data_IF_188646829815
#
_entry.id   IF_188646829815
#
_cell.length_a   1.000
_cell.length_b   1.000
_cell.length_c   1.000
_cell.angle_alpha   90.00
_cell.angle_beta   90.00
_cell.angle_gamma   90.00
#
_symmetry.space_group_name_H-M   'P 1'
#
loop_
_entity.id
_entity.type
_entity.pdbx_description
1 polymer ?
#
# COMPACT_ATOMS: atom_id res chain seq x y z
N UNK A 1 70.18 58.52 39.42
CA UNK A 1 71.50 59.20 40.27
C UNK A 1 72.35 57.98 40.66
N UNK A 2 72.88 57.46 40.29
CA UNK A 2 74.29 57.38 40.26
C UNK A 2 74.80 58.49 41.35
N UNK A 3 76.06 57.06 42.00
CA UNK A 3 76.74 57.29 43.03
C UNK A 3 76.93 58.50 43.98
N UNK A 4 76.97 58.65 45.05
CA UNK A 4 78.07 59.02 46.28
C UNK A 4 77.82 57.79 47.60
N UNK A 5 79.25 57.33 47.46
CA UNK A 5 80.05 57.23 48.17
C UNK A 5 80.12 57.82 49.80
N UNK A 6 80.17 56.43 50.73
CA UNK A 6 80.96 56.34 51.18
C UNK A 6 81.91 54.90 51.84
N UNK A 7 82.79 55.69 51.01
CA UNK A 7 84.43 54.85 51.23
C UNK A 7 84.70 54.79 53.00
N UNK A 8 84.62 54.12 53.58
CA UNK A 8 86.19 53.87 54.73
C UNK A 8 86.62 52.25 54.63
N UNK A 9 87.53 52.05 53.68
CA UNK A 9 88.94 52.23 54.21
C UNK A 9 89.29 50.76 55.26
N UNK A 10 89.93 49.99 54.11
CA UNK A 10 90.81 48.84 54.11
C UNK A 10 91.92 49.56 55.18
N UNK A 11 92.45 48.28 55.80
CA UNK A 11 93.87 47.69 56.31
C UNK A 11 93.91 46.82 57.08
N UNK A 12 93.92 45.32 57.44
CA UNK A 12 95.55 44.49 56.77
C UNK A 12 96.01 44.54 58.16
N UNK A 13 96.56 43.69 58.50
CA UNK A 13 97.87 43.21 59.06
C UNK A 13 98.15 42.63 60.23
N UNK A 14 97.95 42.17 60.73
CA UNK A 14 99.35 41.18 61.72
C UNK A 14 99.64 41.68 62.89
N UNK A 15 99.58 41.00 63.94
CA UNK A 15 100.52 40.34 64.68
C UNK A 15 101.16 41.45 66.00
N UNK A 16 101.01 41.10 67.58
CA UNK A 16 100.52 40.37 68.24
C UNK A 16 100.22 40.50 70.02
N UNK A 17 100.04 39.95 70.89
CA UNK A 17 99.93 40.47 72.01
C UNK A 17 100.37 41.90 72.83
N UNK A 18 98.75 42.29 73.42
CA UNK A 18 98.87 42.10 74.93
C UNK A 18 98.21 42.85 75.57
N UNK A 19 96.99 42.59 76.69
CA UNK A 19 96.79 42.56 77.77
C UNK A 19 95.87 43.81 77.81
N UNK A 20 94.69 43.34 78.01
CA UNK A 20 93.75 43.65 79.18
C UNK A 20 93.03 45.44 79.20
N UNK A 21 93.13 45.93 78.21
CA UNK A 21 91.99 46.94 78.06
C UNK A 21 90.89 47.29 77.09
N UNK A 22 91.41 46.41 76.14
CA UNK A 22 90.86 46.63 74.68
C UNK A 22 88.99 46.30 74.61
N UNK A 23 88.84 45.04 75.71
CA UNK A 23 87.76 44.41 75.70
C UNK A 23 86.42 45.87 75.63
N UNK A 24 86.17 46.23 76.50
CA UNK A 24 85.30 47.53 77.00
C UNK A 24 85.16 47.96 75.84
N UNK A 25 85.96 49.00 75.36
CA UNK A 25 86.42 49.20 74.03
C UNK A 25 85.24 48.41 72.16
N UNK A 26 86.10 47.24 72.06
CA UNK A 26 85.11 46.63 71.18
C UNK A 26 83.50 46.31 71.73
N UNK A 27 83.51 46.07 72.69
CA UNK A 27 82.22 46.08 73.34
C UNK A 27 81.21 47.15 73.03
N UNK A 28 81.72 48.63 73.68
CA UNK A 28 81.16 49.50 72.99
C UNK A 28 80.96 49.56 71.34
N UNK A 29 82.21 49.45 70.39
CA UNK A 29 82.08 49.63 69.29
C UNK A 29 81.02 48.97 68.66
N UNK A 30 80.79 47.42 69.18
CA UNK A 30 79.83 46.78 68.31
C UNK A 30 78.66 47.03 69.05
N UNK A 31 78.13 47.88 70.04
CA UNK A 31 77.03 48.38 70.19
C UNK A 31 76.52 49.60 69.61
N UNK A 32 77.52 50.32 68.88
CA UNK A 32 77.12 51.43 68.03
C UNK A 32 77.06 50.92 66.75
N UNK A 33 77.33 49.88 66.15
CA UNK A 33 77.62 49.39 65.05
C UNK A 33 75.94 48.91 64.88
N UNK A 34 75.50 48.09 65.88
CA UNK A 34 73.66 48.06 65.98
C UNK A 34 72.78 48.80 65.66
N UNK A 35 73.40 49.82 66.77
CA UNK A 35 72.05 51.21 66.31
C UNK A 35 72.25 51.65 64.93
N UNK A 36 73.28 51.80 64.34
CA UNK A 36 73.43 52.27 62.78
C UNK A 36 72.90 51.04 62.14
N UNK A 37 72.92 49.99 62.40
CA UNK A 37 72.25 49.20 61.48
C UNK A 37 70.63 49.35 61.58
N UNK A 38 70.44 49.83 62.99
CA UNK A 38 68.83 49.73 63.34
C UNK A 38 67.99 51.24 62.46
N UNK A 39 69.00 52.14 62.91
CA UNK A 39 68.95 53.60 61.76
C UNK A 39 68.54 53.39 60.36
N UNK A 40 69.59 52.56 60.11
CA UNK A 40 69.54 52.90 58.58
C UNK A 40 68.30 51.63 57.82
N UNK A 41 67.86 51.01 58.72
CA UNK A 41 66.77 50.02 58.37
C UNK A 41 65.18 50.96 58.52
N UNK A 42 64.95 52.06 59.13
CA UNK A 42 64.29 52.90 59.72
C UNK A 42 64.25 54.31 58.86
N UNK A 43 65.00 54.31 58.21
CA UNK A 43 65.41 55.40 56.87
C UNK A 43 64.99 54.66 55.60
N UNK A 44 65.23 53.62 55.67
CA UNK A 44 64.89 52.91 54.57
C UNK A 44 63.58 52.64 53.87
N UNK A 45 62.51 52.96 55.22
CA UNK A 45 61.41 52.58 55.41
C UNK A 45 60.11 53.69 54.84
N UNK A 46 61.00 54.46 54.84
CA UNK A 46 60.77 56.43 54.50
C UNK A 46 60.70 56.82 53.27
N UNK A 47 59.65 56.33 51.99
CA UNK A 47 59.58 56.96 51.15
C UNK A 47 58.81 56.49 49.68
N UNK A 48 57.45 57.22 49.24
CA UNK A 48 57.67 58.79 49.48
C UNK A 48 55.93 58.54 48.23
N UNK A 49 55.18 59.16 48.94
CA UNK A 49 53.94 59.72 47.88
C UNK A 49 54.21 60.19 46.29
N UNK A 50 54.18 58.95 45.62
CA UNK A 50 53.52 59.64 44.19
C UNK A 50 52.49 59.72 44.03
N UNK A 51 52.54 61.31 43.37
CA UNK A 51 51.12 61.56 42.58
C UNK A 51 50.61 61.01 41.37
N UNK A 52 49.21 60.88 41.76
CA UNK A 52 47.92 59.61 41.15
C UNK A 52 48.22 60.08 39.64
N UNK A 53 48.02 58.71 38.91
CA UNK A 53 48.06 58.61 37.71
C UNK A 53 46.69 58.91 37.24
N UNK A 54 46.14 58.80 36.07
CA UNK A 54 45.16 59.10 35.05
C UNK A 54 44.39 57.56 35.39
N UNK A 55 42.80 57.93 35.64
CA UNK A 55 41.99 56.28 35.73
C UNK A 55 42.49 55.52 34.22
N UNK A 56 41.95 54.15 34.63
CA UNK A 56 42.14 53.16 33.53
C UNK A 56 40.55 53.79 32.45
N UNK A 57 40.75 53.34 31.02
CA UNK A 57 39.60 53.36 30.43
C UNK A 57 38.55 52.11 30.70
N UNK A 58 37.12 52.86 31.04
CA UNK A 58 36.15 51.82 31.01
C UNK A 58 36.00 50.56 30.50
N UNK A 59 35.56 49.56 30.72
CA UNK A 59 35.46 48.43 29.69
C UNK A 59 34.19 48.38 28.71
N UNK A 60 34.79 47.87 27.32
CA UNK A 60 33.86 47.93 26.12
C UNK A 60 32.40 46.99 27.02
N UNK A 61 31.19 47.90 26.99
CA UNK A 61 29.91 47.68 26.79
C UNK A 61 29.57 46.14 26.13
N UNK A 62 28.94 45.31 27.17
CA UNK A 62 28.44 43.98 26.72
C UNK A 62 27.66 44.33 24.97
N UNK A 63 27.51 43.41 24.16
CA UNK A 63 27.11 42.67 22.84
C UNK A 63 25.64 42.93 22.84
N UNK A 64 24.73 43.77 22.67
CA UNK A 64 23.41 43.73 22.20
C UNK A 64 22.67 42.27 22.23
N UNK A 65 21.06 42.24 23.10
CA UNK A 65 20.80 41.14 23.03
C UNK A 65 20.21 40.52 21.33
N UNK A 66 20.35 39.31 20.82
CA UNK A 66 20.02 39.11 19.62
C UNK A 66 18.39 39.30 19.34
N UNK A 67 18.10 39.51 18.23
CA UNK A 67 16.63 39.93 17.34
C UNK A 67 16.01 39.27 17.51
N UNK A 68 14.62 39.61 17.66
CA UNK A 68 13.68 38.57 17.34
C UNK A 68 13.32 37.67 16.20
N UNK A 69 12.70 36.46 16.32
CA UNK A 69 13.20 35.44 15.22
C UNK A 69 12.25 36.06 14.26
N UNK A 70 11.81 36.28 12.87
CA UNK A 70 11.48 36.84 11.57
C UNK A 70 9.61 35.98 11.59
N UNK A 71 8.76 36.73 11.36
CA UNK A 71 7.25 36.56 11.51
C UNK A 71 7.37 35.07 10.22
N UNK A 72 6.68 33.90 10.47
CA UNK A 72 6.46 33.05 10.23
C UNK A 72 5.78 33.16 8.46
N UNK A 73 6.45 32.39 7.28
CA UNK A 73 6.18 32.67 5.69
C UNK A 73 4.91 32.40 5.01
N UNK A 74 4.76 32.80 4.07
CA UNK A 74 2.95 32.56 4.01
C UNK A 74 2.63 31.41 3.90
N UNK A 75 1.75 31.15 3.60
CA UNK A 75 1.08 29.59 3.50
C UNK A 75 1.31 29.23 2.24
N UNK A 76 1.66 27.98 1.56
CA UNK A 76 1.94 27.66 0.22
C UNK A 76 0.70 27.57 -0.22
N UNK A 77 1.14 27.28 -1.89
CA UNK A 77 -0.22 27.24 -2.65
C UNK A 77 -0.97 26.25 -2.36
N UNK A 78 -2.30 26.03 -2.55
CA UNK A 78 -3.41 24.84 -2.77
C UNK A 78 -2.65 23.78 -3.48
N UNK A 79 -2.27 22.34 -2.91
CA UNK A 79 -1.95 21.03 -3.98
C UNK A 79 -3.51 21.10 -5.02
N UNK A 80 -2.98 20.50 -5.96
CA UNK A 80 -4.24 19.92 -6.73
C UNK A 80 -4.03 18.32 -7.30
N UNK A 81 -5.01 17.38 -7.10
CA UNK A 81 -5.58 16.27 -7.28
C UNK A 81 -6.35 16.17 -8.50
N UNK A 82 -5.84 14.97 -9.38
CA UNK A 82 -6.53 14.55 -10.25
C UNK A 82 -7.57 13.18 -9.84
N UNK A 83 -8.76 13.33 -9.75
CA UNK A 83 -9.31 11.97 -9.37
C UNK A 83 -8.80 10.67 -10.34
N UNK A 84 -8.47 9.69 -9.64
CA UNK A 84 -8.49 8.71 -10.53
C UNK A 84 -9.91 7.78 -11.08
N UNK A 85 -10.09 6.75 -12.00
CA UNK A 85 -11.44 6.46 -12.13
C UNK A 85 -11.71 6.06 -10.96
N UNK A 86 -13.52 6.29 -10.15
CA UNK A 86 -13.82 5.69 -9.51
C UNK A 86 -14.26 6.70 -8.25
N UNK A 87 -12.99 7.87 -8.47
CA UNK A 87 -12.92 8.93 -7.48
C UNK A 87 -13.77 10.40 -7.89
N UNK A 88 -14.58 10.93 -7.41
CA UNK A 88 -15.40 12.14 -7.81
C UNK A 88 -14.39 13.12 -6.05
N UNK A 89 -14.02 14.06 -6.74
CA UNK A 89 -13.67 15.22 -5.79
C UNK A 89 -14.24 16.46 -6.04
N UNK A 90 -15.01 16.82 -5.28
CA UNK A 90 -16.01 18.50 -5.14
C UNK A 90 -15.81 19.15 -3.96
N UNK A 91 -15.23 20.14 -4.61
CA UNK A 91 -14.47 21.46 -3.44
C UNK A 91 -13.66 20.39 -2.40
N UNK A 92 -13.93 19.98 -1.55
CA UNK A 92 -13.15 19.97 0.14
C UNK A 92 -13.28 17.80 0.01
N UNK A 93 -14.54 17.52 -0.62
CA UNK A 93 -15.08 16.05 -0.20
C UNK A 93 -14.69 15.22 -1.42
N UNK A 94 -13.89 14.39 -0.79
CA UNK A 94 -14.12 12.33 -1.56
C UNK A 94 -14.72 12.09 -1.63
N UNK A 95 -15.58 11.08 -2.57
CA UNK A 95 -16.07 10.50 -2.19
C UNK A 95 -16.08 9.55 -3.64
N UNK A 96 -16.32 7.96 -3.51
CA UNK A 96 -16.15 6.89 -4.17
C UNK A 96 -17.78 6.85 -5.13
N UNK A 97 -17.18 6.74 -6.51
CA UNK A 97 -18.35 6.87 -7.31
C UNK A 97 -18.47 5.52 -8.04
N UNK A 98 -19.17 4.67 -6.80
CA UNK A 98 -19.22 2.87 -7.19
C UNK A 98 -19.86 2.96 -8.70
N UNK A 99 -19.55 2.03 -9.33
CA UNK A 99 -20.81 2.39 -10.58
C UNK A 99 -21.40 1.06 -10.51
N UNK A 100 -22.20 0.85 -10.42
CA UNK A 100 -24.21 0.17 -10.12
C UNK A 100 -24.37 -0.19 -11.23
N UNK A 101 -24.86 -1.49 -11.46
CA UNK A 101 -25.25 -2.47 -12.64
C UNK A 101 -26.84 -2.21 -12.90
N UNK A 102 -27.46 -2.87 -13.82
CA UNK A 102 -28.69 -3.26 -13.80
C UNK A 102 -29.30 -4.60 -14.32
N UNK A 103 -30.34 -5.30 -14.31
CA UNK A 103 -30.65 -6.36 -14.64
C UNK A 103 -31.34 -6.18 -16.53
N UNK A 104 -30.16 -6.65 -17.22
CA UNK A 104 -30.47 -6.54 -18.33
C UNK A 104 -29.31 -6.03 -19.24
N UNK A 105 -28.77 -5.23 -18.61
CA UNK A 105 -27.64 -4.19 -18.69
C UNK A 105 -26.45 -5.54 -19.64
N UNK A 106 -25.86 -5.04 -20.67
CA UNK A 106 -24.81 -5.72 -21.38
C UNK A 106 -23.46 -5.26 -20.85
N UNK A 107 -22.63 -6.09 -20.28
CA UNK A 107 -21.08 -5.68 -19.64
C UNK A 107 -20.39 -6.86 -19.94
N UNK A 108 -18.98 -6.84 -20.29
CA UNK A 108 -18.15 -8.11 -19.96
C UNK A 108 -18.63 -9.24 -21.22
N UNK A 109 -18.92 -8.84 -22.46
CA UNK A 109 -19.38 -9.36 -23.50
C UNK A 109 -21.03 -10.58 -23.20
N UNK A 110 -21.21 -10.33 -21.89
CA UNK A 110 -22.92 -10.53 -21.18
C UNK A 110 -24.02 -9.86 -21.18
N UNK A 111 -25.17 -10.51 -20.60
CA UNK A 111 -26.33 -9.76 -20.78
C UNK A 111 -26.35 -9.80 -18.80
N UNK A 112 -26.66 -9.04 -17.93
CA UNK A 112 -26.52 -9.31 -16.62
C UNK A 112 -28.12 -9.99 -15.95
N UNK A 113 -28.17 -11.03 -15.46
CA UNK A 113 -29.18 -11.19 -15.25
C UNK A 113 -29.06 -11.76 -13.67
N UNK A 114 -28.09 -11.49 -12.81
CA UNK A 114 -28.18 -11.59 -11.40
C UNK A 114 -27.57 -10.27 -11.17
N UNK A 115 -27.37 -9.68 -10.08
CA UNK A 115 -26.59 -9.01 -8.96
C UNK A 115 -26.53 -9.34 -7.69
N UNK A 116 -25.42 -8.89 -6.79
CA UNK A 116 -25.20 -8.63 -5.74
C UNK A 116 -26.34 -7.69 -5.32
N UNK A 117 -26.11 -7.48 -3.81
CA UNK A 117 -26.49 -6.65 -2.47
C UNK A 117 -25.59 -4.87 -3.44
N UNK A 118 -24.21 -4.94 -3.55
CA UNK A 118 -23.72 -3.79 -3.85
C UNK A 118 -24.27 -3.63 -5.31
N UNK A 119 -24.57 -4.59 -6.25
CA UNK A 119 -24.93 -4.08 -8.20
C UNK A 119 -23.89 -4.05 -8.59
N UNK A 120 -22.45 -4.10 -8.27
CA UNK A 120 -21.30 -3.78 -8.84
C UNK A 120 -20.92 -5.39 -9.46
N UNK A 121 -21.08 -6.61 -8.66
CA UNK A 121 -20.66 -8.13 -9.17
C UNK A 121 -22.18 -8.52 -9.82
N UNK A 122 -21.81 -9.51 -10.13
CA UNK A 122 -23.00 -9.94 -10.69
C UNK A 122 -22.85 -11.46 -11.63
N UNK A 123 -24.08 -12.39 -12.27
CA UNK A 123 -23.96 -13.57 -13.33
C UNK A 123 -24.44 -12.42 -14.79
N UNK A 124 -23.93 -12.75 -15.00
CA UNK A 124 -24.00 -12.58 -16.98
C UNK A 124 -24.59 -13.71 -17.83
N UNK A 125 -25.28 -13.88 -18.49
CA UNK A 125 -25.30 -15.14 -19.49
C UNK A 125 -24.35 -14.08 -21.08
N UNK A 126 -24.43 -15.07 -21.98
CA UNK A 126 -24.17 -15.34 -23.32
C UNK A 126 -25.56 -14.31 -23.81
N UNK A 127 -24.96 -13.58 -25.18
CA UNK A 127 -26.12 -13.05 -25.53
C UNK A 127 -26.60 -13.76 -26.73
N UNK A 128 -26.51 -15.01 -26.99
CA UNK A 128 -26.65 -16.00 -27.92
C UNK A 128 -26.75 -17.22 -27.78
N UNK A 129 -27.61 -18.02 -28.04
CA UNK A 129 -27.83 -19.62 -27.82
C UNK A 129 -26.59 -20.07 -28.13
N UNK A 130 -25.56 -20.99 -27.94
CA UNK A 130 -24.33 -21.22 -28.32
C UNK A 130 -24.40 -22.20 -29.06
N UNK A 131 -24.90 -23.23 -29.59
CA UNK A 131 -25.78 -24.59 -30.09
C UNK A 131 -25.77 -24.03 -31.14
N UNK A 132 -26.33 -23.22 -32.10
CA UNK A 132 -26.52 -22.59 -33.17
C UNK A 132 -28.18 -22.87 -33.47
N UNK A 133 -29.25 -22.74 -32.10
CA UNK A 133 -30.27 -23.26 -32.17
C UNK A 133 -30.64 -24.79 -32.11
N UNK A 134 -29.59 -25.84 -32.37
CA UNK A 134 -29.83 -27.18 -32.66
C UNK A 134 -29.53 -27.57 -31.33
N UNK A 135 -30.70 -28.19 -30.54
CA UNK A 135 -30.49 -28.91 -29.40
C UNK A 135 -28.75 -29.77 -29.48
N UNK A 136 -28.23 -29.90 -28.25
CA UNK A 136 -27.25 -30.61 -27.84
C UNK A 136 -27.64 -31.98 -26.79
N UNK A 137 -26.38 -32.83 -26.64
CA UNK A 137 -26.49 -34.03 -25.50
C UNK A 137 -25.34 -33.08 -24.47
N UNK A 138 -25.94 -33.46 -23.44
CA UNK A 138 -25.17 -33.47 -21.72
C UNK A 138 -24.31 -34.25 -21.96
N UNK A 139 -24.25 -35.51 -22.13
CA UNK A 139 -22.75 -36.46 -22.00
C UNK A 139 -22.14 -36.27 -23.59
N UNK A 140 -20.68 -36.89 -23.37
CA UNK A 140 -19.74 -37.18 -24.86
C UNK A 140 -20.24 -38.11 -25.47
N UNK A 141 -21.04 -38.46 -25.98
CA UNK A 141 -21.42 -39.69 -27.25
C UNK A 141 -21.78 -41.10 -26.14
N UNK A 142 -21.28 -41.95 -27.17
CA UNK A 142 -22.20 -43.33 -26.52
C UNK A 142 -21.70 -44.55 -25.60
N UNK A 143 -20.82 -43.45 -24.46
CA UNK A 143 -19.85 -44.74 -23.82
C UNK A 143 -20.48 -44.81 -22.40
N UNK A 144 -22.02 -45.04 -22.79
CA UNK A 144 -22.77 -45.64 -21.39
C UNK A 144 -23.07 -44.38 -20.24
N UNK A 145 -24.06 -44.84 -19.77
CA UNK A 145 -24.54 -43.52 -18.27
C UNK A 145 -23.38 -43.86 -17.35
N UNK A 146 -22.92 -42.98 -16.95
CA UNK A 146 -22.07 -42.62 -16.12
C UNK A 146 -22.54 -41.98 -15.13
N UNK A 147 -22.09 -41.90 -13.36
CA UNK A 147 -22.60 -40.73 -12.19
C UNK A 147 -21.26 -40.12 -12.90
N UNK A 148 -21.64 -38.27 -13.10
CA UNK A 148 -20.57 -37.25 -13.30
C UNK A 148 -20.64 -36.66 -11.58
N UNK A 149 -21.30 -37.16 -10.65
CA UNK A 149 -21.34 -36.05 -9.35
C UNK A 149 -21.46 -34.77 -10.02
N UNK A 150 -22.04 -34.08 -10.81
CA UNK A 150 -22.18 -32.70 -10.92
C UNK A 150 -23.54 -32.29 -10.56
N UNK A 151 -23.46 -32.73 -9.15
CA UNK A 151 -25.14 -32.48 -8.84
C UNK A 151 -25.00 -30.55 -7.70
N UNK A 152 -23.94 -29.82 -7.55
CA UNK A 152 -23.92 -28.72 -6.96
C UNK A 152 -25.21 -27.86 -7.64
N UNK A 153 -25.45 -27.08 -6.75
CA UNK A 153 -26.75 -26.00 -7.02
C UNK A 153 -26.43 -24.92 -6.67
N UNK A 154 -26.80 -23.69 -6.43
CA UNK A 154 -27.27 -22.06 -6.44
C UNK A 154 -25.96 -21.60 -7.40
N UNK A 155 -26.25 -19.90 -6.78
CA UNK A 155 -25.15 -18.68 -7.35
C UNK A 155 -23.87 -19.47 -7.42
N UNK A 156 -23.53 -19.49 -8.35
CA UNK A 156 -21.80 -20.07 -8.75
C UNK A 156 -21.32 -21.66 -8.67
N UNK A 157 -22.22 -21.94 -8.37
CA UNK A 157 -22.38 -24.24 -8.48
C UNK A 157 -22.32 -24.64 -9.78
N UNK A 158 -22.79 -24.08 -11.25
CA UNK A 158 -22.40 -24.42 -12.61
C UNK A 158 -21.14 -24.03 -12.88
N UNK A 159 -20.15 -23.23 -12.64
CA UNK A 159 -18.42 -23.46 -12.51
C UNK A 159 -18.12 -24.84 -12.47
N UNK A 160 -18.39 -25.10 -10.82
CA UNK A 160 -17.70 -26.40 -10.61
C UNK A 160 -18.11 -27.66 -11.00
N UNK A 161 -19.73 -27.76 -11.42
CA UNK A 161 -20.53 -29.29 -12.53
C UNK A 161 -20.06 -28.73 -13.79
N UNK A 162 -19.51 -28.15 -14.56
CA UNK A 162 -19.26 -27.56 -15.56
C UNK A 162 -17.82 -27.69 -15.70
N UNK A 163 -16.84 -27.79 -14.68
CA UNK A 163 -15.57 -28.59 -15.00
C UNK A 163 -15.55 -30.10 -14.74
N UNK A 164 -16.28 -30.50 -13.79
CA UNK A 164 -16.50 -31.90 -13.51
C UNK A 164 -16.97 -32.57 -15.01
N UNK A 165 -17.57 -32.18 -15.41
CA UNK A 165 -18.38 -32.92 -16.61
C UNK A 165 -17.23 -32.74 -17.83
N UNK A 166 -16.99 -31.84 -18.05
CA UNK A 166 -15.42 -31.88 -18.67
C UNK A 166 -14.62 -32.92 -18.62
N UNK A 167 -14.04 -32.94 -17.00
CA UNK A 167 -13.12 -33.56 -17.05
C UNK A 167 -13.51 -35.09 -16.74
N UNK A 168 -14.59 -35.32 -16.72
CA UNK A 168 -15.10 -37.03 -16.87
C UNK A 168 -15.69 -37.63 -18.03
N UNK A 169 -16.31 -36.90 -19.07
CA UNK A 169 -17.19 -37.27 -20.56
C UNK A 169 -15.46 -36.93 -21.43
N UNK A 170 -14.73 -36.29 -21.05
CA UNK A 170 -13.80 -35.76 -22.19
C UNK A 170 -13.02 -37.25 -23.08
N UNK A 171 -13.00 -37.90 -21.86
CA UNK A 171 -12.38 -39.55 -21.94
C UNK A 171 -13.52 -40.24 -22.75
N UNK A 172 -14.33 -39.84 -22.89
CA UNK A 172 -15.35 -40.76 -23.79
C UNK A 172 -15.42 -40.49 -25.30
N UNK A 173 -15.21 -39.32 -25.51
CA UNK A 173 -14.89 -39.28 -27.50
C UNK A 173 -14.22 -37.56 -26.88
N UNK A 174 -12.70 -37.64 -27.88
CA UNK A 174 -12.04 -36.25 -27.55
C UNK A 174 -12.23 -35.63 -28.28
N UNK A 175 -12.73 -35.89 -29.43
CA UNK A 175 -13.43 -34.89 -30.53
C UNK A 175 -14.60 -34.46 -30.43
N UNK A 176 -15.40 -34.89 -29.17
CA UNK A 176 -16.92 -34.84 -29.01
C UNK A 176 -17.04 -33.49 -28.52
N UNK A 177 -18.67 -32.69 -28.51
CA UNK A 177 -19.10 -31.30 -28.65
C UNK A 177 -20.22 -32.21 -27.45
N UNK A 178 -20.23 -31.27 -26.36
CA UNK A 178 -21.40 -31.62 -25.59
C UNK A 178 -21.77 -30.64 -24.44
N UNK A 179 -22.88 -29.95 -24.14
CA UNK A 179 -23.37 -28.59 -23.44
C UNK A 179 -22.79 -28.26 -22.49
N UNK A 180 -21.93 -28.69 -21.31
CA UNK A 180 -20.73 -28.14 -20.47
C UNK A 180 -19.65 -27.89 -21.49
N UNK A 181 -18.80 -28.39 -22.77
CA UNK A 181 -17.83 -28.16 -23.41
C UNK A 181 -17.92 -27.36 -24.18
N UNK A 182 -19.72 -26.97 -24.80
CA UNK A 182 -19.66 -25.84 -25.63
C UNK A 182 -20.17 -24.51 -24.41
N UNK A 183 -20.31 -24.59 -23.54
CA UNK A 183 -20.14 -23.23 -22.64
C UNK A 183 -18.59 -22.99 -22.26
N UNK A 184 -17.87 -23.92 -21.50
CA UNK A 184 -16.96 -23.50 -21.16
C UNK A 184 -15.76 -23.27 -22.45
N UNK A 185 -15.75 -23.21 -23.65
CA UNK A 185 -15.21 -23.32 -24.78
C UNK A 185 -15.59 -21.90 -25.31
N UNK A 186 -16.83 -21.17 -24.94
CA UNK A 186 -17.40 -19.96 -25.47
C UNK A 186 -16.04 -18.94 -24.87
N UNK A 187 -15.75 -17.90 -26.16
CA UNK A 187 -15.37 -16.57 -25.82
C UNK A 187 -15.49 -15.42 -26.76
N UNK A 188 -15.70 -14.26 -25.87
CA UNK A 188 -16.27 -13.40 -26.78
C UNK A 188 -15.44 -12.16 -26.03
N UNK A 189 -15.78 -10.86 -26.99
CA UNK A 189 -15.18 -9.72 -26.87
C UNK A 189 -16.32 -8.59 -25.82
N UNK A 190 -15.98 -7.46 -25.63
CA UNK A 190 -16.91 -7.27 -24.73
C UNK A 190 -18.88 -6.81 -25.80
N UNK A 191 -18.70 -7.09 -26.98
CA UNK A 191 -19.63 -6.74 -27.84
C UNK A 191 -20.86 -8.13 -27.92
N UNK A 192 -20.60 -9.05 -26.67
CA UNK A 192 -20.98 -9.84 -26.65
C UNK A 192 -21.48 -11.05 -27.89
N UNK A 193 -20.90 -10.83 -29.01
CA UNK A 193 -20.95 -11.48 -30.28
C UNK A 193 -19.24 -11.77 -31.28
N UNK A 194 -18.57 -10.81 -31.13
CA UNK A 194 -17.57 -11.35 -31.75
C UNK A 194 -16.75 -12.45 -31.15
N UNK A 195 -16.52 -13.87 -31.59
CA UNK A 195 -15.64 -14.51 -30.63
C UNK A 195 -14.03 -13.99 -30.52
N UNK A 196 -13.65 -14.37 -29.88
CA UNK A 196 -12.08 -14.32 -29.43
C UNK A 196 -11.12 -14.67 -30.39
N UNK A 197 -9.90 -13.98 -31.20
CA UNK A 197 -8.87 -15.09 -31.74
C UNK A 197 -8.01 -15.96 -30.30
N UNK A 198 -7.53 -16.55 -30.70
CA UNK A 198 -6.20 -17.77 -30.11
C UNK A 198 -5.09 -17.45 -30.87
N UNK A 199 -4.31 -17.49 -29.96
CA UNK A 199 -4.56 -16.84 -28.65
C UNK A 199 -4.96 -15.22 -28.98
N UNK A 200 -5.33 -14.94 -27.46
CA UNK A 200 -5.69 -13.70 -27.19
C UNK A 200 -4.77 -12.55 -27.52
N UNK A 201 -5.73 -11.33 -28.16
CA UNK A 201 -4.78 -10.02 -28.42
C UNK A 201 -4.55 -9.76 -27.27
N UNK A 202 -3.49 -9.03 -26.71
CA UNK A 202 -3.34 -8.31 -25.49
C UNK A 202 -4.20 -6.56 -25.56
N UNK A 203 -4.30 -6.38 -26.99
CA UNK A 203 -4.84 -5.21 -27.02
C UNK A 203 -6.62 -4.90 -26.85
N UNK A 204 -7.28 -6.53 -27.04
CA UNK A 204 -8.73 -6.44 -27.12
C UNK A 204 -9.07 -7.43 -25.38
N UNK A 205 -9.65 -7.12 -24.53
CA UNK A 205 -10.10 -8.03 -23.63
C UNK A 205 -11.30 -8.98 -24.11
N UNK A 206 -10.70 -9.93 -23.44
CA UNK A 206 -11.44 -11.68 -24.26
C UNK A 206 -12.04 -11.88 -22.72
N UNK A 207 -13.34 -12.50 -23.01
CA UNK A 207 -14.10 -13.02 -21.91
C UNK A 207 -14.06 -14.86 -22.50
N UNK A 208 -13.69 -15.28 -21.23
CA UNK A 208 -13.63 -16.64 -21.53
C UNK A 208 -13.60 -18.02 -20.37
N UNK A 209 -14.33 -17.31 -19.35
CA UNK A 209 -14.32 -18.44 -18.07
C UNK A 209 -15.86 -18.37 -18.02
N UNK A 210 -16.62 -18.86 -19.25
CA UNK A 210 -17.74 -19.15 -19.45
C UNK A 210 -18.29 -20.75 -19.01
N UNK A 211 -19.37 -21.16 -18.17
CA UNK A 211 -19.87 -22.39 -17.52
C UNK A 211 -21.23 -22.82 -18.00
N UNK A 212 -21.67 -23.81 -17.95
CA UNK A 212 -22.90 -24.36 -18.23
C UNK A 212 -23.76 -23.88 -16.78
N UNK A 213 -24.93 -23.05 -16.63
CA UNK A 213 -25.41 -22.48 -15.21
C UNK A 213 -26.16 -24.19 -14.69
N UNK A 214 -25.49 -23.98 -13.22
CA UNK A 214 -26.69 -24.78 -12.21
C UNK A 214 -28.22 -24.76 -12.83
N UNK A 215 -28.82 -26.00 -12.25
CA UNK A 215 -30.34 -25.58 -12.80
C UNK A 215 -30.86 -24.30 -11.99
N UNK A 216 -30.69 -23.82 -10.65
CA UNK A 216 -30.51 -22.40 -9.96
C UNK A 216 -30.62 -21.69 -10.85
N UNK A 217 -29.36 -21.55 -11.39
CA UNK A 217 -28.27 -20.00 -12.00
C UNK A 217 -30.04 -20.20 -13.23
N UNK A 218 -29.90 -21.32 -14.08
CA UNK A 218 -30.74 -21.28 -15.32
C UNK A 218 -32.15 -20.83 -14.80
N UNK A 219 -32.67 -20.95 -14.08
CA UNK A 219 -34.00 -20.56 -13.24
C UNK A 219 -34.00 -19.09 -13.29
N UNK A 220 -32.84 -18.64 -12.41
CA UNK A 220 -32.55 -17.51 -12.48
C UNK A 220 -32.75 -16.39 -13.54
N UNK A 221 -32.06 -17.02 -14.52
CA UNK A 221 -31.80 -16.52 -15.87
C UNK A 221 -32.71 -16.13 -16.33
N UNK A 222 -34.14 -16.98 -16.69
CA UNK A 222 -35.49 -17.02 -16.93
C UNK A 222 -36.19 -16.03 -16.12
N UNK A 223 -36.38 -16.40 -15.27
CA UNK A 223 -37.11 -15.45 -14.40
C UNK A 223 -36.77 -13.74 -14.40
N UNK A 224 -35.44 -13.67 -14.75
CA UNK A 224 -35.04 -12.01 -14.28
C UNK A 224 -34.84 -11.29 -15.75
N UNK A 225 -35.14 -12.10 -16.95
CA UNK A 225 -34.72 -11.74 -18.53
C UNK A 225 -35.48 -11.92 -19.35
N UNK A 226 -36.71 -13.00 -19.14
CA UNK A 226 -37.31 -13.21 -20.37
C UNK A 226 -38.73 -12.32 -19.95
N UNK A 227 -39.67 -12.03 -19.00
CA UNK A 227 -40.09 -10.86 -18.30
C UNK A 227 -39.85 -9.90 -19.14
N UNK A 228 -38.39 -9.49 -19.04
CA UNK A 228 -38.14 -8.32 -19.47
C UNK A 228 -37.95 -7.93 -21.31
N UNK A 229 -38.30 -8.81 -22.23
CA UNK A 229 -37.97 -9.18 -23.51
C UNK A 229 -36.86 -8.17 -23.87
N UNK A 230 -35.99 -8.53 -23.11
CA UNK A 230 -34.47 -7.60 -23.40
C UNK A 230 -33.36 -9.15 -23.97
N UNK A 231 -33.69 -10.48 -23.33
CA UNK A 231 -33.07 -11.32 -23.98
C UNK A 231 -33.95 -12.27 -24.54
N UNK A 232 -33.38 -13.01 -26.19
CA UNK A 232 -33.83 -13.80 -26.80
C UNK A 232 -33.57 -15.07 -26.75
N UNK A 233 -34.34 -15.66 -25.98
CA UNK A 233 -34.54 -17.08 -25.87
C UNK A 233 -35.29 -18.05 -26.74
N UNK A 234 -35.00 -19.38 -26.99
CA UNK A 234 -35.24 -20.09 -28.14
C UNK A 234 -36.25 -20.49 -26.95
N UNK A 235 -37.49 -21.04 -27.50
CA UNK A 235 -38.65 -21.10 -26.50
C UNK A 235 -39.15 -22.81 -26.29
N UNK A 236 -37.87 -23.32 -25.63
CA UNK A 236 -37.36 -24.83 -26.23
C UNK A 236 -36.91 -25.47 -24.82
N UNK A 237 -36.07 -26.49 -24.53
CA UNK A 237 -35.37 -26.81 -23.57
C UNK A 237 -33.85 -26.29 -23.40
N UNK A 238 -33.59 -26.06 -22.43
CA UNK A 238 -32.06 -25.51 -21.89
C UNK A 238 -31.42 -26.07 -20.98
N UNK A 239 -30.57 -27.04 -20.97
CA UNK A 239 -29.71 -27.56 -20.32
C UNK A 239 -28.81 -27.04 -18.87
N UNK A 240 -28.87 -27.68 -18.09
CA UNK A 240 -27.99 -26.92 -17.20
C UNK A 240 -26.95 -28.32 -16.56
N UNK A 241 -26.22 -28.04 -16.17
CA UNK A 241 -24.95 -28.52 -15.49
C UNK A 241 -25.63 -29.55 -14.32
N UNK A 242 -27.04 -29.47 -13.33
CA UNK A 242 -27.33 -29.55 -12.73
C UNK A 242 -27.50 -31.39 -12.96
N UNK A 243 -26.51 -32.56 -12.89
CA UNK A 243 -27.10 -34.20 -13.01
C UNK A 243 -27.83 -34.12 -12.20
N UNK A 244 -29.32 -35.42 -12.23
CA UNK A 244 -30.21 -36.19 -11.36
C UNK A 244 -29.73 -37.30 -11.29
N UNK A 245 -29.17 -38.25 -12.18
CA UNK A 245 -28.70 -39.74 -11.76
C UNK A 245 -28.00 -40.21 -12.69
N UNK A 246 -27.19 -41.26 -13.04
CA UNK A 246 -26.68 -42.01 -13.74
C UNK A 246 -27.20 -41.96 -15.30
N UNK A 247 -28.42 -41.36 -15.44
CA UNK A 247 -28.79 -41.32 -17.14
C UNK A 247 -29.51 -40.23 -16.82
N UNK A 248 -30.01 -39.29 -15.82
CA UNK A 248 -30.33 -38.02 -15.99
C UNK A 248 -30.22 -37.01 -15.99
N UNK A 249 -29.96 -35.74 -16.34
CA UNK A 249 -29.64 -34.55 -16.35
C UNK A 249 -31.11 -33.43 -16.17
N UNK A 250 -30.95 -32.42 -15.60
CA UNK A 250 -31.72 -31.46 -15.59
C UNK A 250 -32.36 -30.03 -16.87
N UNK A 251 -33.28 -30.27 -16.75
CA UNK A 251 -33.54 -28.96 -18.19
C UNK A 251 -34.73 -28.05 -17.69
N UNK A 252 -34.02 -26.71 -18.05
CA UNK A 252 -35.68 -25.94 -17.88
C UNK A 252 -36.38 -25.71 -19.49
N UNK A 253 -37.84 -26.04 -19.47
CA UNK A 253 -38.33 -25.75 -20.49
C UNK A 253 -38.59 -23.72 -20.83
N UNK A 254 -37.99 -23.21 -21.87
CA UNK A 254 -38.12 -21.50 -21.34
C UNK A 254 -39.22 -21.33 -22.11
N UNK A 255 -40.37 -21.93 -23.03
CA UNK A 255 -41.59 -21.29 -22.52
C UNK A 255 -42.15 -21.36 -21.36
N UNK A 256 -42.67 -22.74 -21.22
CA UNK A 256 -43.11 -22.71 -19.24
C UNK A 256 -42.58 -22.65 -18.35
N UNK A 257 -41.60 -22.61 -18.18
CA UNK A 257 -40.75 -22.60 -16.62
C UNK A 257 -40.55 -24.36 -16.38
N UNK A 258 -41.06 -24.99 -16.80
CA UNK A 258 -40.76 -25.85 -16.33
C UNK A 258 -39.34 -27.04 -16.03
N UNK A 259 -39.19 -27.37 -15.00
CA UNK A 259 -37.92 -28.02 -14.41
C UNK A 259 -38.71 -29.64 -14.61
N UNK A 260 -37.71 -30.52 -15.64
CA UNK A 260 -37.63 -31.63 -16.12
C UNK A 260 -35.94 -32.70 -15.85
N UNK A 261 -36.84 -33.64 -16.07
CA UNK A 261 -34.61 -34.28 -16.17
C UNK A 261 -35.39 -35.34 -17.34
N UNK A 262 -34.46 -35.11 -18.02
CA UNK A 262 -33.95 -36.03 -19.39
C UNK A 262 -32.80 -36.79 -19.33
N UNK A 263 -32.99 -37.82 -20.38
CA UNK A 263 -31.79 -38.77 -20.75
C UNK A 263 -30.58 -37.61 -20.91
N UNK A 264 -29.42 -38.18 -20.54
CA UNK A 264 -28.27 -37.16 -20.82
C UNK A 264 -27.84 -36.92 -22.35
N UNK A 265 -28.25 -38.34 -22.77
CA UNK A 265 -27.77 -38.72 -24.68
C UNK A 265 -28.59 -37.73 -25.25
N UNK A 266 -30.19 -37.49 -24.78
CA UNK A 266 -30.79 -36.71 -25.96
C UNK A 266 -30.10 -35.20 -26.36
N UNK A 267 -30.74 -34.35 -27.54
CA UNK A 267 -30.71 -33.61 -27.96
C UNK A 267 -31.28 -32.41 -28.23
N UNK A 268 -32.36 -32.23 -27.12
CA UNK A 268 -33.32 -31.26 -26.65
C UNK A 268 -32.68 -29.80 -26.35
N UNK A 269 -32.09 -30.12 -25.42
CA UNK A 269 -31.46 -28.99 -24.78
C UNK A 269 -30.45 -27.78 -25.31
N UNK A 270 -30.73 -26.48 -25.17
CA UNK A 270 -30.05 -25.53 -25.85
C UNK A 270 -28.79 -25.47 -24.89
N UNK A 271 -27.90 -24.48 -25.05
CA UNK A 271 -26.71 -24.19 -24.47
C UNK A 271 -26.89 -22.44 -23.87
N UNK A 272 -26.97 -21.99 -22.82
CA UNK A 272 -26.55 -20.68 -22.87
C UNK A 272 -25.48 -20.87 -21.75
N UNK A 273 -24.54 -20.33 -21.92
CA UNK A 273 -23.63 -19.87 -20.94
C UNK A 273 -23.65 -18.83 -20.10
N UNK A 274 -23.00 -18.56 -18.58
CA UNK A 274 -23.20 -18.08 -17.61
C UNK A 274 -21.58 -17.57 -17.14
N UNK A 275 -21.52 -16.62 -16.75
CA UNK A 275 -20.21 -16.37 -15.98
C UNK A 275 -20.32 -15.22 -15.01
N UNK A 276 -19.16 -15.13 -14.04
CA UNK A 276 -19.74 -14.09 -12.70
C UNK A 276 -18.75 -12.90 -13.81
N UNK A 277 -19.32 -11.75 -12.58
CA UNK A 277 -17.98 -10.23 -13.05
C UNK A 277 -18.01 -9.48 -11.86
#
# INVERSE_FOLDING_TARGET
MKKLILYFSSFLASVPLAHADDQEIWQRIGWLQEQVIILSQQIASIGQGSQGLPGPEGPQGVPGPQGPQGPQGPEGPPGYYIAGEGIKIEGDVISAITKTHELGDIYQGGIIFWLDETRQHGLIASLNDLNNYKGTQWRNGASGNKVTNARADGIGAGESNTRLIIAQQTIDNQKGNFAALIAARYSVLEDGVTPCSIPASPYETCYGDWYLPSIYELSLLKANLQPRGVAHFAPEYYWSSTEADVSNAWLQNFSTGDLVQSDKSNTLGHVRAVRKF
#
